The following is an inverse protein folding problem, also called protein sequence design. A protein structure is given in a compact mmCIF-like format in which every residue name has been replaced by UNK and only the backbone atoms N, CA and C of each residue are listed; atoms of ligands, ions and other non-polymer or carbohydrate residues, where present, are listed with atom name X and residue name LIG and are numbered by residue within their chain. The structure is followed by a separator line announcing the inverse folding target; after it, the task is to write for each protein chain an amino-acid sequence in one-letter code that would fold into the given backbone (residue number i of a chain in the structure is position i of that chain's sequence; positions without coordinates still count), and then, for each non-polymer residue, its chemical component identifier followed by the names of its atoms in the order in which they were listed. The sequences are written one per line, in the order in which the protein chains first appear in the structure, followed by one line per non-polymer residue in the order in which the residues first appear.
data_IF_670732195592
#
_entry.id   IF_670732195592
#
_cell.length_a   1.000
_cell.length_b   1.000
_cell.length_c   1.000
_cell.angle_alpha   90.00
_cell.angle_beta   90.00
_cell.angle_gamma   90.00
#
_symmetry.space_group_name_H-M   'P 1'
#
loop_
_entity.id
_entity.type
_entity.pdbx_description
1 polymer ?
#
# COMPACT_ATOMS: atom_id res chain seq x y z
N UNK A 1 -19.67 -0.52 8.78
CA UNK A 1 -18.82 -1.64 9.01
C UNK A 1 -17.23 -0.47 9.50
N UNK A 2 -16.97 -2.11 10.57
CA UNK A 2 -15.98 -1.48 11.22
C UNK A 2 -14.55 -1.91 10.44
N UNK A 3 -13.95 -1.06 11.20
CA UNK A 3 -12.39 -0.57 10.12
C UNK A 3 -11.06 -0.74 11.43
N UNK A 4 -9.71 -1.21 11.11
CA UNK A 4 -9.18 -2.04 11.86
C UNK A 4 -8.46 -0.79 12.73
N UNK A 5 -7.48 -1.06 14.01
CA UNK A 5 -6.94 -0.55 14.78
C UNK A 5 -5.87 0.36 14.11
N UNK A 6 -5.31 -0.34 13.01
CA UNK A 6 -4.21 0.26 12.00
C UNK A 6 -4.66 1.44 11.28
N UNK A 7 -5.65 1.58 10.88
CA UNK A 7 -6.44 2.38 10.23
C UNK A 7 -6.95 3.52 11.46
N UNK A 8 -7.36 3.37 12.46
CA UNK A 8 -7.64 4.52 13.25
C UNK A 8 -6.05 5.56 13.48
N UNK A 9 -5.08 4.74 13.83
CA UNK A 9 -3.84 5.29 14.21
C UNK A 9 -3.52 5.72 12.88
N UNK A 10 -3.25 5.78 11.86
CA UNK A 10 -2.76 6.29 10.65
C UNK A 10 -3.60 7.85 10.65
N UNK A 11 -5.11 7.59 10.85
CA UNK A 11 -6.02 8.83 10.44
C UNK A 11 -5.64 9.84 11.68
N UNK A 12 -5.30 9.15 12.88
CA UNK A 12 -4.70 10.20 14.31
C UNK A 12 -3.46 10.88 13.38
N UNK A 13 -2.65 10.24 13.17
CA UNK A 13 -1.21 10.41 12.48
C UNK A 13 -1.09 11.59 11.90
N UNK A 14 -2.21 10.87 10.64
CA UNK A 14 -1.95 12.04 9.71
C UNK A 14 -3.23 13.73 9.76
N UNK A 15 -3.87 13.61 11.09
CA UNK A 15 -4.08 14.64 11.64
C UNK A 15 -2.99 15.23 11.97
N UNK A 16 -1.99 14.89 13.19
CA UNK A 16 -0.68 15.51 13.87
C UNK A 16 -0.17 15.91 12.64
N UNK A 17 0.07 15.65 11.99
CA UNK A 17 1.19 15.67 10.63
C UNK A 17 0.47 17.37 9.94
N UNK A 18 -1.21 17.20 9.82
CA UNK A 18 -1.75 18.42 9.36
C UNK A 18 -1.51 19.71 10.16
N UNK A 19 -1.70 19.22 11.62
CA UNK A 19 -1.78 20.18 12.65
C UNK A 19 -0.42 20.85 12.63
N UNK A 20 0.49 20.07 12.66
CA UNK A 20 2.14 20.54 12.69
C UNK A 20 2.69 21.12 11.70
N UNK A 21 2.22 20.99 10.16
CA UNK A 21 2.87 20.90 9.06
C UNK A 21 2.33 21.82 8.23
N UNK A 22 0.94 21.99 8.41
CA UNK A 22 0.02 22.77 7.22
C UNK A 22 -0.69 24.16 7.96
N UNK A 23 -0.64 25.04 7.25
CA UNK A 23 -1.26 26.37 7.78
C UNK A 23 -2.77 26.01 8.63
N UNK A 24 -3.02 26.72 9.84
CA UNK A 24 -4.56 26.58 10.16
C UNK A 24 -5.34 27.17 9.11
N UNK A 25 -5.23 28.50 8.53
CA UNK A 25 -5.95 28.92 7.60
C UNK A 25 -5.11 29.11 6.58
N UNK A 26 -5.56 28.37 4.91
CA UNK A 26 -5.10 28.09 3.86
C UNK A 26 -5.28 29.56 3.38
N UNK A 27 -4.13 30.33 2.58
CA UNK A 27 -4.07 31.16 1.52
C UNK A 27 -5.33 31.13 0.63
N UNK A 28 -6.32 32.11 0.30
CA UNK A 28 -7.23 32.00 -0.60
C UNK A 28 -6.65 32.32 -1.85
N UNK A 29 -5.80 33.25 -2.06
CA UNK A 29 -4.70 33.37 -3.56
C UNK A 29 -3.61 32.45 -3.43
N UNK A 30 -3.50 31.77 -2.79
CA UNK A 30 -2.43 30.52 -2.28
C UNK A 30 -1.00 31.03 -2.75
N UNK A 31 -1.17 32.29 -1.64
CA UNK A 31 0.07 32.95 -1.52
C UNK A 31 0.68 32.44 0.13
N UNK A 32 2.06 31.72 -0.16
CA UNK A 32 2.70 30.89 0.78
C UNK A 32 3.98 31.26 1.10
N UNK A 33 4.30 31.74 2.33
CA UNK A 33 6.01 32.00 2.74
C UNK A 33 6.61 30.56 2.08
N UNK A 34 7.85 30.59 2.35
CA UNK A 34 8.94 30.07 2.14
C UNK A 34 9.11 28.65 3.22
N UNK A 35 9.20 29.27 4.05
CA UNK A 35 8.64 28.43 5.45
C UNK A 35 7.53 27.49 5.47
N UNK A 36 6.25 28.30 4.97
CA UNK A 36 4.77 27.06 4.63
C UNK A 36 4.96 26.03 3.47
N UNK A 37 6.01 26.40 2.12
CA UNK A 37 6.18 25.86 1.30
C UNK A 37 7.53 24.36 1.53
N UNK A 38 8.06 24.95 2.75
CA UNK A 38 8.65 23.94 3.31
C UNK A 38 8.75 22.54 3.81
N UNK A 39 7.43 23.63 5.09
CA UNK A 39 6.42 22.65 5.96
C UNK A 39 5.73 21.69 4.88
N UNK A 40 5.27 22.25 3.64
CA UNK A 40 3.97 21.55 2.88
C UNK A 40 4.77 20.53 2.30
N UNK A 41 6.52 20.71 1.67
CA UNK A 41 7.05 19.62 1.60
C UNK A 41 7.13 18.24 2.54
N UNK A 42 7.32 18.74 3.76
CA UNK A 42 7.91 17.78 4.90
C UNK A 42 6.58 17.07 5.19
N UNK A 43 5.25 18.19 4.94
CA UNK A 43 3.65 16.93 5.21
C UNK A 43 3.51 15.78 4.11
N UNK A 44 4.17 16.32 2.63
CA UNK A 44 3.68 15.51 1.81
C UNK A 44 4.61 14.00 2.02
N UNK A 45 6.36 14.21 2.27
CA UNK A 45 7.22 12.61 2.09
C UNK A 45 6.74 12.56 3.88
N UNK A 46 6.28 12.72 4.97
CA UNK A 46 5.74 12.44 6.11
C UNK A 46 4.46 11.36 6.19
N UNK A 47 3.50 12.08 5.19
CA UNK A 47 2.05 11.21 5.10
C UNK A 47 2.53 10.37 3.86
N UNK A 48 3.25 10.71 3.16
CA UNK A 48 3.70 9.35 2.38
C UNK A 48 4.18 8.17 2.63
N UNK A 49 5.17 8.43 3.74
CA UNK A 49 5.72 7.24 5.13
C UNK A 49 4.76 6.30 5.87
N UNK A 50 3.99 7.15 6.01
CA UNK A 50 2.79 7.54 7.00
C UNK A 50 1.79 6.36 6.39
N UNK A 51 1.18 6.08 5.06
CA UNK A 51 1.02 5.30 4.25
C UNK A 51 1.36 4.27 3.98
N UNK A 52 2.53 4.49 3.34
CA UNK A 52 3.01 3.08 2.70
C UNK A 52 3.24 2.01 4.16
N UNK A 53 3.86 2.61 5.42
CA UNK A 53 3.68 1.76 6.89
C UNK A 53 2.71 1.72 6.67
N UNK A 54 1.46 1.72 6.72
CA UNK A 54 0.48 1.43 6.81
C UNK A 54 -0.27 -0.13 5.91
N UNK A 55 0.33 0.47 4.62
CA UNK A 55 -0.04 -0.46 3.65
C UNK A 55 0.67 -1.71 3.78
N UNK A 56 1.83 -1.83 4.66
CA UNK A 56 2.81 -2.80 4.59
C UNK A 56 2.64 -3.58 5.90
N UNK A 57 1.95 -2.80 6.78
CA UNK A 57 1.86 -3.22 8.38
C UNK A 57 0.22 -4.24 8.04
N UNK A 58 -1.10 -3.62 6.98
CA UNK A 58 -2.07 -4.46 7.73
C UNK A 58 -1.98 -5.66 6.23
N UNK A 59 -1.00 -5.44 5.31
CA UNK A 59 -0.89 -6.39 4.30
C UNK A 59 -0.01 -7.64 5.02
N UNK A 60 0.89 -7.33 5.96
CA UNK A 60 2.47 -8.33 6.82
C UNK A 60 0.79 -8.59 7.76
N UNK A 61 0.22 -7.74 8.83
CA UNK A 61 -0.88 -8.68 9.67
C UNK A 61 -1.58 -9.81 8.89
N UNK A 62 -2.38 -9.18 8.12
CA UNK A 62 -3.53 -10.22 6.95
C UNK A 62 -2.82 -11.31 6.92
N UNK A 63 -1.74 -11.55 5.89
CA UNK A 63 -1.23 -12.76 5.62
C UNK A 63 -0.52 -13.72 6.95
N UNK A 64 -0.31 -12.81 8.11
CA UNK A 64 0.32 -13.39 9.14
C UNK A 64 0.05 -14.21 9.87
N UNK A 65 -1.98 -13.47 9.86
CA UNK A 65 -2.91 -14.30 10.77
C UNK A 65 -3.50 -15.16 9.63
N UNK A 66 -3.36 -15.22 8.22
CA UNK A 66 -4.25 -16.64 7.53
C UNK A 66 -3.17 -17.20 7.83
N UNK A 67 -1.72 -17.28 7.74
CA UNK A 67 -0.99 -18.28 7.48
C UNK A 67 -0.90 -19.02 9.06
N UNK A 68 -1.08 -17.94 10.19
CA UNK A 68 -1.73 -18.73 11.58
C UNK A 68 -2.26 -19.90 11.83
N UNK A 69 -3.88 -19.41 11.16
CA UNK A 69 -5.28 -19.73 11.04
C UNK A 69 -4.65 -21.03 10.23
N UNK A 70 -4.15 -21.04 8.99
CA UNK A 70 -4.11 -22.47 8.51
C UNK A 70 -3.22 -23.49 8.76
N UNK A 71 -2.26 -23.40 9.70
CA UNK A 71 -1.10 -23.80 10.26
C UNK A 71 -1.73 -24.80 11.81
N UNK A 72 -3.15 -23.88 12.05
CA UNK A 72 -3.54 -24.54 13.54
C UNK A 72 -4.70 -25.08 12.97
N UNK A 73 -5.29 -25.00 12.09
CA UNK A 73 -6.71 -25.67 11.93
C UNK A 73 -7.01 -25.97 10.70
N UNK A 74 -6.08 -25.73 9.67
CA UNK A 74 -6.09 -25.95 8.32
C UNK A 74 -7.33 -25.68 7.25
N UNK A 75 -7.99 -24.68 7.83
CA UNK A 75 -8.83 -23.89 7.20
C UNK A 75 -8.18 -23.07 5.76
N UNK A 76 -8.85 -23.50 4.94
CA UNK A 76 -8.81 -22.31 3.95
C UNK A 76 -9.56 -21.07 3.97
N UNK A 77 -8.77 -20.17 3.69
CA UNK A 77 -9.21 -18.71 3.79
C UNK A 77 -8.51 -18.30 2.03
N UNK A 78 -10.03 -16.74 2.04
CA UNK A 78 -9.49 -16.53 0.61
C UNK A 78 -8.16 -15.40 0.30
N UNK A 79 -7.74 -15.36 1.83
CA UNK A 79 -6.37 -15.01 1.82
C UNK A 79 -5.27 -15.48 1.95
N UNK A 80 -5.21 -16.83 2.34
CA UNK A 80 -4.42 -17.70 2.30
C UNK A 80 -4.05 -18.59 0.50
N UNK A 81 -5.56 -18.61 0.04
CA UNK A 81 -5.41 -18.75 -1.38
C UNK A 81 -5.07 -17.94 -2.42
N UNK A 82 -5.51 -16.38 -2.42
CA UNK A 82 -4.57 -15.55 -3.12
C UNK A 82 -3.62 -15.12 -2.71
N UNK A 83 -3.10 -15.22 -1.51
CA UNK A 83 -0.99 -15.23 -1.30
C UNK A 83 -0.55 -16.72 -1.95
N UNK A 84 -1.24 -17.72 -1.74
CA UNK A 84 -0.32 -19.12 -2.71
C UNK A 84 -0.78 -18.63 -4.09
N UNK A 85 -1.44 -18.21 -4.53
CA UNK A 85 -1.55 -17.71 -6.17
C UNK A 85 -0.64 -16.45 -6.53
N UNK A 86 -0.39 -15.64 -5.94
CA UNK A 86 0.75 -14.25 -6.10
C UNK A 86 2.25 -15.07 -5.75
N UNK A 87 1.70 -16.11 -5.12
CA UNK A 87 3.53 -16.57 -4.99
C UNK A 87 3.50 -17.61 -6.68
N UNK A 88 2.34 -18.35 -6.56
CA UNK A 88 3.36 -19.16 -8.00
C UNK A 88 3.51 -18.08 -9.18
N UNK A 89 2.15 -16.62 -9.45
CA UNK A 89 2.80 -15.88 -9.95
C UNK A 89 4.22 -15.26 -10.07
N UNK A 90 5.01 -15.24 -9.27
CA UNK A 90 6.35 -15.07 -9.21
C UNK A 90 5.90 -13.34 -8.35
N UNK A 91 4.91 -13.41 -8.29
CA UNK A 91 4.22 -11.85 -7.62
C UNK A 91 4.42 -10.65 -8.66
N UNK A 92 4.15 -11.36 -10.07
CA UNK A 92 3.97 -10.53 -11.16
C UNK A 92 2.64 -9.86 -10.96
N UNK A 93 2.62 -8.65 -11.25
CA UNK A 93 1.52 -7.44 -11.30
C UNK A 93 1.29 -6.93 -12.43
N UNK A 94 1.78 -7.48 -13.67
CA UNK A 94 1.56 -6.64 -14.62
C UNK A 94 0.35 -7.82 -15.25
N UNK A 95 -0.18 -7.21 -15.98
CA UNK A 95 -1.29 -7.20 -16.50
C UNK A 95 -1.30 -8.53 -18.24
N UNK A 96 0.17 -8.00 -18.31
CA UNK A 96 0.53 -9.07 -19.66
C UNK A 96 1.81 -9.56 -19.27
N UNK A 97 1.77 -10.88 -19.09
CA UNK A 97 2.67 -12.32 -18.39
C UNK A 97 3.10 -13.08 -19.90
N UNK A 98 4.04 -12.98 -20.66
CA UNK A 98 4.55 -13.24 -21.93
C UNK A 98 4.22 -15.13 -21.14
N UNK A 99 3.95 -15.83 -22.68
CA UNK A 99 4.16 -16.95 -22.34
C UNK A 99 5.92 -17.61 -22.08
N UNK A 100 6.82 -16.79 -22.31
CA UNK A 100 8.05 -16.82 -22.46
C UNK A 100 8.51 -16.78 -20.17
N UNK A 101 7.95 -15.17 -20.31
CA UNK A 101 7.57 -15.23 -18.87
C UNK A 101 7.04 -16.41 -17.95
N UNK A 102 5.80 -16.90 -18.27
CA UNK A 102 5.66 -17.82 -16.97
C UNK A 102 6.51 -19.01 -17.60
N UNK A 103 7.01 -19.52 -18.19
CA UNK A 103 8.41 -20.41 -18.49
C UNK A 103 9.03 -20.14 -17.84
N UNK A 104 9.73 -19.18 -17.71
CA UNK A 104 11.02 -18.61 -16.25
C UNK A 104 10.69 -18.61 -15.07
N UNK A 105 9.51 -18.51 -14.58
CA UNK A 105 9.03 -18.22 -13.47
C UNK A 105 8.45 -19.94 -13.36
N UNK A 106 8.14 -21.04 -13.89
CA UNK A 106 8.10 -21.90 -14.04
C UNK A 106 9.53 -22.71 -13.75
N UNK A 107 10.43 -22.59 -14.41
CA UNK A 107 11.57 -22.81 -14.60
C UNK A 107 12.28 -22.57 -12.79
N UNK A 108 12.42 -21.27 -12.95
CA UNK A 108 13.00 -20.42 -11.30
C UNK A 108 12.65 -21.37 -10.40
N UNK A 109 11.50 -22.16 -10.09
CA UNK A 109 11.06 -22.40 -9.39
C UNK A 109 12.09 -24.20 -8.46
N UNK A 110 12.33 -23.86 -7.52
CA UNK A 110 13.20 -24.78 -6.75
C UNK A 110 12.40 -26.27 -7.03
N UNK A 111 12.74 -27.57 -7.54
CA UNK A 111 12.33 -28.60 -7.43
C UNK A 111 11.78 -28.97 -6.21
N UNK A 112 10.94 -28.26 -5.22
CA UNK A 112 10.27 -28.51 -3.88
C UNK A 112 9.68 -29.62 -4.17
N UNK A 113 10.30 -30.82 -3.56
CA UNK A 113 9.53 -31.82 -2.92
C UNK A 113 8.29 -32.26 -2.37
N UNK A 114 7.96 -30.72 -1.99
CA UNK A 114 7.45 -30.54 -0.49
C UNK A 114 6.13 -29.87 -0.32
N UNK A 115 5.99 -30.62 1.27
CA UNK A 115 4.40 -30.20 1.57
C UNK A 115 3.61 -29.15 1.30
N UNK A 116 3.05 -28.58 2.28
CA UNK A 116 2.04 -27.76 1.70
C UNK A 116 2.67 -26.30 2.80
N UNK A 117 3.36 -26.76 3.65
CA UNK A 117 4.07 -25.93 4.76
C UNK A 117 4.82 -25.53 4.52
N UNK A 118 6.29 -26.09 3.72
CA UNK A 118 7.16 -25.61 3.28
C UNK A 118 7.14 -24.65 1.80
N UNK A 119 5.82 -24.79 1.33
CA UNK A 119 5.55 -23.50 0.09
C UNK A 119 5.30 -22.42 0.77
N UNK A 120 4.25 -22.47 1.87
CA UNK A 120 3.88 -21.52 2.63
C UNK A 120 5.37 -20.83 3.41
N UNK A 121 5.89 -21.61 4.11
CA UNK A 121 7.46 -20.46 4.59
C UNK A 121 8.26 -20.14 3.65
N UNK A 122 8.10 -20.49 1.95
CA UNK A 122 8.93 -19.91 1.19
C UNK A 122 8.55 -18.66 0.60
N UNK A 123 7.24 -19.01 0.65
CA UNK A 123 6.12 -17.68 -0.01
C UNK A 123 6.25 -16.37 1.13
N UNK A 124 6.25 -16.88 2.85
CA UNK A 124 6.08 -16.20 3.62
C UNK A 124 7.88 -15.27 3.54
N UNK A 125 8.40 -16.04 3.64
CA UNK A 125 9.80 -15.46 3.15
C UNK A 125 10.09 -14.33 2.19
N UNK A 126 9.46 -14.91 0.96
CA UNK A 126 9.65 -14.26 -0.42
C UNK A 126 8.86 -13.11 0.33
N UNK A 127 7.59 -12.82 0.76
CA UNK A 127 6.62 -11.82 0.32
C UNK A 127 6.96 -10.92 1.60
N UNK A 128 8.01 -10.98 2.64
CA UNK A 128 8.28 -10.74 3.90
C UNK A 128 9.47 -9.72 3.13
N UNK A 129 10.21 -10.05 2.22
CA UNK A 129 10.77 -9.26 1.26
C UNK A 129 10.73 -8.28 0.19
N UNK A 130 9.50 -8.64 -0.15
CA UNK A 130 9.03 -7.50 -0.70
C UNK A 130 8.46 -6.68 -0.18
N UNK A 131 8.10 -6.28 1.29
CA UNK A 131 7.73 -5.50 2.43
C UNK A 131 8.88 -5.17 2.34
N UNK A 132 9.98 -5.25 2.93
CA UNK A 132 11.52 -4.66 2.86
C UNK A 132 11.90 -3.39 1.43
N UNK A 133 11.76 -4.19 1.01
CA UNK A 133 12.18 -3.37 -0.38
C UNK A 133 10.83 -2.47 -1.13
N UNK A 134 9.85 -2.06 -0.31
CA UNK A 134 8.88 -1.13 -0.58
C UNK A 134 9.28 0.41 -0.65
N UNK A 135 9.62 0.79 -1.60
CA UNK A 135 9.47 2.66 -1.39
C UNK A 135 8.72 3.43 -1.94
N UNK A 136 7.35 3.00 -1.76
CA UNK A 136 6.03 4.14 -2.55
C UNK A 136 4.98 2.93 -2.45
N UNK A 137 4.08 4.09 -2.88
CA UNK A 137 2.46 3.44 -3.00
C UNK A 137 2.11 3.81 -4.96
N UNK A 138 3.12 3.87 -5.29
CA UNK A 138 2.65 3.26 -6.88
C UNK A 138 1.97 1.92 -6.76
N UNK A 139 1.37 2.12 -8.63
CA UNK A 139 0.51 0.76 -8.97
C UNK A 139 0.84 -0.61 -8.53
N UNK A 140 2.23 -0.41 -8.71
CA UNK A 140 2.60 -1.28 -8.67
C UNK A 140 3.34 -2.06 -7.47
N UNK A 141 3.55 -1.43 -6.40
CA UNK A 141 4.11 -1.23 -4.86
C UNK A 141 2.65 -1.80 -4.42
N UNK A 142 1.67 -0.94 -4.83
CA UNK A 142 0.51 -1.26 -4.26
C UNK A 142 -0.29 -2.97 -4.47
N UNK A 143 -0.57 -3.19 -5.71
CA UNK A 143 -0.59 -4.53 -6.10
C UNK A 143 -0.12 -5.53 -5.45
N UNK A 144 1.46 -4.91 -5.96
CA UNK A 144 2.29 -6.29 -4.23
C UNK A 144 1.75 -6.52 -3.50
N UNK A 145 1.05 -5.42 -2.62
CA UNK A 145 1.32 -5.43 -1.09
C UNK A 145 -0.24 -6.22 -0.63
N UNK A 146 -1.21 -5.60 -1.87
CA UNK A 146 -2.74 -5.72 -1.64
C UNK A 146 -3.29 -7.10 -2.32
N UNK A 147 -2.99 -7.46 -3.75
CA UNK A 147 -3.40 -8.39 -4.30
C UNK A 147 -3.25 -10.06 -3.14
N UNK A 148 -2.20 -10.44 -2.95
CA UNK A 148 -2.17 -11.18 -1.70
C UNK A 148 -3.09 -11.15 -0.89
N UNK A 149 -3.96 -10.04 -0.33
CA UNK A 149 -4.96 -10.41 0.59
C UNK A 149 -6.34 -11.01 0.02
N UNK A 150 -6.58 -10.97 -1.30
CA UNK A 150 -7.69 -11.50 -1.69
C UNK A 150 -8.18 -10.22 -1.96
N UNK A 151 -8.05 -9.01 -2.04
CA UNK A 151 -9.15 -8.10 -2.10
C UNK A 151 -9.01 -7.70 -3.89
N UNK A 152 -10.00 -7.39 -4.67
CA UNK A 152 -10.16 -7.35 -6.04
C UNK A 152 -9.85 -5.87 -6.34
N UNK A 153 -9.03 -5.63 -7.33
CA UNK A 153 -8.49 -4.34 -6.96
C UNK A 153 -9.38 -3.81 -8.21
N UNK A 154 -10.13 -4.07 -9.17
CA UNK A 154 -11.25 -3.70 -9.80
C UNK A 154 -12.59 -3.20 -9.30
N UNK A 155 -12.38 -3.62 -8.79
CA UNK A 155 -13.69 -3.38 -7.43
C UNK A 155 -12.79 -1.85 -6.36
N UNK A 156 -11.77 -1.46 -6.37
CA UNK A 156 -11.48 -0.04 -5.92
C UNK A 156 -11.78 0.71 -6.98
N UNK A 157 -11.84 2.12 -6.60
CA UNK A 157 -12.42 3.34 -7.14
C UNK A 157 -11.01 3.52 -8.41
N UNK A 158 -11.25 4.04 -9.30
CA UNK A 158 -9.87 3.62 -10.30
C UNK A 158 -9.08 5.05 -10.43
N UNK A 159 -9.95 6.07 -10.17
CA UNK A 159 -9.69 7.62 -9.66
C UNK A 159 -9.02 7.81 -8.59
N UNK A 160 -9.02 7.07 -7.67
CA UNK A 160 -8.72 6.72 -6.05
C UNK A 160 -6.83 6.15 -6.50
N UNK A 161 -7.31 4.97 -7.01
CA UNK A 161 -5.63 4.20 -7.52
C UNK A 161 -4.95 5.29 -8.61
N UNK A 162 -5.39 5.87 -9.52
CA UNK A 162 -4.71 7.03 -10.29
C UNK A 162 -3.87 8.23 -8.78
N UNK A 163 -4.76 8.53 -8.46
CA UNK A 163 -4.61 9.70 -7.08
C UNK A 163 -3.09 8.74 -6.54
N UNK A 164 -3.60 7.58 -5.87
CA UNK A 164 -2.23 6.88 -5.13
C UNK A 164 -1.23 6.90 -6.17
N UNK A 165 -1.12 6.66 -7.04
CA UNK A 165 0.33 6.57 -7.80
C UNK A 165 0.32 8.22 -8.55
N UNK A 166 0.36 8.75 -8.48
CA UNK A 166 0.60 10.48 -8.88
C UNK A 166 1.10 11.13 -7.54
N UNK A 167 0.46 10.45 -6.54
CA UNK A 167 0.68 10.72 -4.76
C UNK A 167 2.70 10.63 -4.86
N UNK A 168 2.35 8.53 -5.07
CA UNK A 168 3.96 8.29 -4.96
C UNK A 168 4.83 9.28 -5.90
N UNK A 169 4.12 9.35 -6.96
CA UNK A 169 5.37 10.30 -7.85
C UNK A 169 5.89 11.46 -7.55
N UNK A 170 4.56 12.57 -7.14
CA UNK A 170 4.88 13.32 -6.76
C UNK A 170 5.44 13.69 -5.13
N UNK A 171 5.94 12.56 -4.14
CA UNK A 171 6.64 12.80 -3.39
C UNK A 171 8.06 12.49 -3.93
N UNK A 172 8.22 11.37 -4.92
CA UNK A 172 9.81 11.33 -5.52
C UNK A 172 10.28 12.29 -6.04
N UNK A 173 8.92 13.07 -6.47
CA UNK A 173 9.87 14.63 -7.42
C UNK A 173 10.34 15.37 -6.30
N UNK A 174 9.81 15.61 -5.03
CA UNK A 174 10.12 16.34 -3.64
C UNK A 174 11.26 15.67 -3.05
N UNK A 175 11.32 14.56 -2.94
CA UNK A 175 12.88 13.58 -2.35
C UNK A 175 14.04 14.17 -3.20
N UNK A 176 13.91 13.44 -4.47
CA UNK A 176 14.91 13.90 -5.52
C UNK A 176 15.45 14.86 -6.13
N UNK A 177 14.53 15.82 -6.32
CA UNK A 177 14.39 17.47 -7.08
C UNK A 177 14.61 18.42 -6.02
N UNK A 178 14.95 17.87 -4.54
CA UNK A 178 14.55 19.08 -3.27
C UNK A 178 15.41 20.57 -3.67
N UNK A 179 16.40 20.74 -4.31
CA UNK A 179 17.68 22.09 -5.15
C UNK A 179 16.72 22.02 -6.06
N UNK A 180 15.87 21.74 -7.27
CA UNK A 180 15.43 22.38 -8.42
C UNK A 180 14.00 21.97 -8.37
N UNK A 181 13.23 21.49 -7.68
CA UNK A 181 11.93 21.44 -7.25
C UNK A 181 11.30 23.17 -7.58
N UNK A 182 11.32 23.23 -8.95
CA UNK A 182 10.49 24.70 -9.32
C UNK A 182 8.95 24.98 -9.36
N UNK A 183 8.37 24.03 -8.89
CA UNK A 183 6.82 23.85 -8.53
C UNK A 183 6.70 24.31 -6.93
N UNK A 184 6.13 25.97 -6.61
CA UNK A 184 5.24 26.01 -5.87
C UNK A 184 4.62 24.57 -5.30
N UNK A 185 4.81 24.21 -3.62
CA UNK A 185 3.00 23.28 -3.67
C UNK A 185 2.39 24.33 -2.67
N UNK A 186 0.98 24.02 -2.97
CA UNK A 186 -0.05 24.83 -2.57
C UNK A 186 -0.37 23.55 -1.09
N UNK A 187 -0.01 24.16 0.06
CA UNK A 187 -0.99 23.54 1.63
C UNK A 187 -2.69 23.24 1.53
N UNK A 188 -3.15 23.68 0.56
CA UNK A 188 -4.26 23.46 0.32
C UNK A 188 -4.52 22.18 -0.27
N UNK A 189 -3.94 22.30 -1.85
CA UNK A 189 -4.29 21.11 -2.05
C UNK A 189 -3.43 19.83 -2.02
N UNK A 190 -2.77 20.06 -0.94
CA UNK A 190 -1.83 18.30 -0.50
C UNK A 190 -2.66 18.51 0.56
N UNK A 191 -3.38 18.90 1.44
CA UNK A 191 -4.34 18.30 2.11
C UNK A 191 -5.46 17.56 1.87
N UNK A 192 -6.05 18.91 0.62
CA UNK A 192 -7.32 18.13 0.18
C UNK A 192 -7.07 16.68 -0.89
N UNK A 193 -5.65 16.40 -1.22
CA UNK A 193 -5.42 14.99 -1.77
C UNK A 193 -5.03 14.27 -0.74
N UNK A 194 -4.52 14.33 0.41
CA UNK A 194 -4.27 12.91 1.33
C UNK A 194 -5.68 12.71 2.35
N UNK A 195 -6.76 14.06 2.07
CA UNK A 195 -8.46 13.74 2.78
C UNK A 195 -8.88 12.94 1.78
N UNK A 196 -8.67 13.18 0.74
CA UNK A 196 -9.73 12.41 -0.57
C UNK A 196 -8.48 10.64 -0.42
N UNK A 197 -7.25 10.59 -0.40
CA UNK A 197 -6.31 9.72 -0.48
C UNK A 197 -6.77 8.30 0.86
N UNK A 198 -7.09 9.00 2.01
CA UNK A 198 -7.32 8.58 3.21
C UNK A 198 -9.12 8.25 3.19
N UNK A 199 -10.36 8.41 2.29
CA UNK A 199 -11.30 7.97 2.02
C UNK A 199 -11.27 6.83 1.62
N UNK A 200 -10.75 6.89 0.31
CA UNK A 200 -10.15 5.17 -0.49
C UNK A 200 -9.30 4.17 0.43
N UNK A 201 -8.28 4.87 1.49
CA UNK A 201 -7.61 4.19 2.03
C UNK A 201 -9.05 3.23 2.99
N UNK A 202 -9.40 4.01 3.64
CA UNK A 202 -10.82 3.33 4.20
C UNK A 202 -11.92 2.74 3.76
N UNK A 203 -12.15 2.70 2.71
CA UNK A 203 -12.65 1.38 2.02
C UNK A 203 -11.96 -0.13 1.58
N UNK A 204 -10.58 0.32 1.03
CA UNK A 204 -9.87 -0.67 1.36
C UNK A 204 -9.68 -1.65 3.00
N UNK A 205 -9.36 -0.68 3.55
CA UNK A 205 -9.22 -1.41 5.00
C UNK A 205 -10.53 -2.02 5.20
N UNK A 206 -12.22 -1.62 4.97
CA UNK A 206 -12.78 -2.13 5.49
C UNK A 206 -12.98 -3.29 4.60
N UNK A 207 -12.90 -3.57 3.32
CA UNK A 207 -12.37 -4.87 2.13
C UNK A 207 -11.62 -5.68 3.06
N UNK A 208 -10.22 -4.95 3.41
CA UNK A 208 -9.90 -6.07 3.77
C UNK A 208 -9.99 -6.97 5.55
N UNK A 209 -10.59 -6.00 5.90
CA UNK A 209 -11.65 -6.55 7.24
C UNK A 209 -12.54 -7.84 7.24
N UNK A 210 -13.26 -7.43 5.55
CA UNK A 210 -14.30 -7.91 5.41
C UNK A 210 -13.75 -9.69 5.20
N UNK A 211 -12.48 -9.61 4.00
CA UNK A 211 -11.73 -10.65 3.80
C UNK A 211 -11.14 -11.54 4.80
N UNK A 212 -10.47 -11.21 6.21
CA UNK A 212 -10.38 -11.81 7.70
C UNK A 212 -11.64 -12.73 8.03
N UNK A 213 -12.22 -11.41 7.89
CA UNK A 213 -13.72 -11.96 9.13
C UNK A 213 -14.01 -12.94 7.93
N UNK A 214 -13.92 -13.11 7.52
CA UNK A 214 -15.36 -14.62 6.45
C UNK A 214 -16.61 -13.82 6.16
N UNK A 215 -16.67 -12.74 6.45
CA UNK A 215 -17.76 -12.27 5.51
C UNK A 215 -17.92 -11.96 4.21
N UNK A 216 -17.13 -12.63 3.03
CA UNK A 216 -17.13 -12.53 1.92
C UNK A 216 -18.37 -12.68 1.27
#
# INVERSE_FOLDING_TARGET
MRVSNRFKELRARLRELKLHLLPNTFSPTGDYSDRQQDRARGYRLLVHAEIESYLEDVSRETVTQAIRDWKSNQKPSIVIVSFLASYHSSWNVVEEITNEEIIQIAKSRKNVKDSVEEVIDLAQRQFTQKLKENHGVKDKNFKTLILPLGVEISSLDQTWLTNLDNFGAKRGEVAHKAKRAQGSINPKDEFDLVKSLLVGIEELDKKIVRVTTGNA
#
